data_IF_233829418808
#
_entry.id   IF_233829418808
#
_cell.length_a   1.000
_cell.length_b   1.000
_cell.length_c   1.000
_cell.angle_alpha   90.00
_cell.angle_beta   90.00
_cell.angle_gamma   90.00
#
_symmetry.space_group_name_H-M   'P 1'
#
loop_
_entity.id
_entity.type
_entity.pdbx_description
1 polymer ?
#
# COMPACT_ATOMS: atom_id res chain seq x y z
N UNK A 1 -24.37 -5.96 30.92
CA UNK A 1 -23.02 -5.34 31.24
C UNK A 1 -23.23 -3.68 30.43
N UNK A 2 -22.45 -2.90 30.90
CA UNK A 2 -22.80 -1.08 30.85
C UNK A 2 -21.93 -0.87 29.57
N UNK A 3 -22.83 -0.35 28.30
CA UNK A 3 -22.11 0.18 27.33
C UNK A 3 -21.60 1.02 26.77
N UNK A 4 -21.07 1.91 27.95
CA UNK A 4 -20.56 2.63 28.02
C UNK A 4 -18.97 2.50 28.32
N UNK A 5 -18.99 1.54 29.34
CA UNK A 5 -17.63 1.05 29.56
C UNK A 5 -17.21 0.23 28.40
N UNK A 6 -17.51 -0.62 28.14
CA UNK A 6 -17.07 -1.40 26.52
C UNK A 6 -16.95 -0.29 25.63
N UNK A 7 -17.25 0.41 25.24
CA UNK A 7 -17.73 1.64 24.18
C UNK A 7 -15.65 2.25 24.54
N UNK A 8 -15.81 2.40 26.09
CA UNK A 8 -14.42 3.30 26.18
C UNK A 8 -12.88 2.20 26.19
N UNK A 9 -13.30 1.01 26.38
CA UNK A 9 -12.56 0.09 26.24
C UNK A 9 -12.10 -0.18 24.50
N UNK A 10 -12.77 -0.09 24.44
CA UNK A 10 -13.36 -0.31 21.98
C UNK A 10 -11.86 0.80 21.69
N UNK A 11 -12.60 2.04 22.11
CA UNK A 11 -11.93 2.98 21.47
C UNK A 11 -10.12 3.63 22.62
N UNK A 12 -9.74 2.79 23.81
CA UNK A 12 -8.35 2.81 24.10
C UNK A 12 -8.14 1.81 23.11
N UNK A 13 -8.19 0.45 23.00
CA UNK A 13 -7.62 -0.94 21.85
C UNK A 13 -7.65 0.28 20.41
N UNK A 14 -8.31 0.87 20.25
CA UNK A 14 -8.21 1.53 18.61
C UNK A 14 -7.20 2.48 18.99
N UNK A 15 -6.87 3.22 19.79
CA UNK A 15 -5.63 4.09 20.24
C UNK A 15 -4.54 3.30 20.11
N UNK A 16 -4.27 1.99 21.15
CA UNK A 16 -3.21 0.85 20.74
C UNK A 16 -2.79 0.48 19.35
N UNK A 17 -3.77 0.27 18.77
CA UNK A 17 -3.51 -0.51 17.16
C UNK A 17 -2.48 0.63 16.82
N UNK A 18 -3.12 2.19 16.89
CA UNK A 18 -2.64 3.09 15.60
C UNK A 18 -1.13 3.33 16.77
N UNK A 19 -0.84 3.36 17.77
CA UNK A 19 0.35 3.54 18.39
C UNK A 19 1.43 2.24 17.75
N UNK A 20 0.74 1.31 17.67
CA UNK A 20 1.84 0.05 17.52
C UNK A 20 2.08 0.02 15.95
N UNK A 21 1.11 0.19 15.01
CA UNK A 21 1.22 0.30 13.51
C UNK A 21 2.21 1.71 13.44
N UNK A 22 2.15 3.04 14.16
CA UNK A 22 3.10 4.10 14.25
C UNK A 22 4.26 3.53 14.61
N UNK A 23 4.73 2.65 15.66
CA UNK A 23 6.44 1.78 16.11
C UNK A 23 6.42 1.27 14.91
N UNK A 24 5.79 0.09 14.31
CA UNK A 24 6.26 -0.47 13.68
C UNK A 24 6.62 0.51 11.98
N UNK A 25 5.76 1.56 11.75
CA UNK A 25 6.19 2.12 10.70
C UNK A 25 7.92 3.01 10.78
N UNK A 26 7.66 3.50 12.40
CA UNK A 26 9.18 4.02 12.69
C UNK A 26 10.07 2.78 12.53
N UNK A 27 10.24 1.75 12.76
CA UNK A 27 11.03 0.96 13.25
C UNK A 27 11.78 0.67 11.67
N UNK A 28 10.50 0.55 10.85
CA UNK A 28 10.72 0.17 8.87
C UNK A 28 11.46 1.89 8.88
N UNK A 29 11.29 2.71 8.68
CA UNK A 29 11.78 4.00 8.75
C UNK A 29 13.37 3.50 8.83
N UNK A 30 13.42 3.55 9.98
CA UNK A 30 14.96 3.36 10.88
C UNK A 30 15.71 2.26 10.12
N UNK A 31 15.32 1.44 9.95
CA UNK A 31 15.65 0.02 9.34
C UNK A 31 15.59 0.77 7.80
N UNK A 32 15.19 1.41 7.16
CA UNK A 32 15.40 1.36 6.12
C UNK A 32 16.57 2.35 5.59
N UNK A 33 16.95 2.45 4.51
CA UNK A 33 18.25 3.55 3.45
C UNK A 33 17.36 4.69 2.98
N UNK A 34 17.64 5.78 3.64
CA UNK A 34 17.45 7.08 2.90
C UNK A 34 17.30 7.39 1.52
N UNK A 35 16.15 7.14 0.92
CA UNK A 35 16.47 7.16 -0.62
C UNK A 35 16.00 8.67 -1.29
N UNK A 36 16.69 9.31 -2.67
CA UNK A 36 16.34 10.44 -3.24
C UNK A 36 15.17 9.43 -4.27
N UNK A 37 14.36 10.52 -4.58
CA UNK A 37 13.09 10.07 -5.88
C UNK A 37 13.20 11.35 -6.46
N UNK A 38 13.46 11.08 -7.60
CA UNK A 38 13.72 11.58 -9.19
C UNK A 38 12.39 11.49 -10.07
N UNK A 39 11.22 12.73 -9.61
CA UNK A 39 9.88 13.14 -10.30
C UNK A 39 10.32 14.32 -11.05
N UNK A 40 9.19 14.13 -12.21
CA UNK A 40 8.93 14.97 -13.65
C UNK A 40 8.69 14.80 -14.31
N UNK A 41 8.63 15.57 -15.53
CA UNK A 41 7.88 15.61 -16.86
C UNK A 41 9.21 14.95 -18.02
N UNK A 42 10.38 15.56 -18.09
CA UNK A 42 11.42 15.62 -18.69
C UNK A 42 12.55 14.50 -18.17
N UNK A 43 12.25 12.99 -19.25
CA UNK A 43 12.93 11.74 -18.71
C UNK A 43 13.93 12.22 -18.88
N UNK A 44 14.92 12.81 -20.23
CA UNK A 44 16.18 13.07 -20.38
C UNK A 44 17.26 13.91 -19.16
N UNK A 45 16.09 14.39 -18.04
CA UNK A 45 17.08 15.06 -17.45
C UNK A 45 16.73 14.25 -15.90
N UNK A 46 15.93 13.70 -15.78
CA UNK A 46 16.00 12.45 -14.63
C UNK A 46 16.92 11.75 -15.00
N UNK A 47 17.38 10.78 -16.33
CA UNK A 47 18.23 10.16 -16.25
C UNK A 47 19.54 10.89 -16.53
N UNK A 48 19.86 11.72 -17.03
CA UNK A 48 20.93 12.78 -16.33
C UNK A 48 21.41 12.64 -15.03
N UNK A 49 20.51 13.34 -14.17
CA UNK A 49 20.64 13.21 -12.66
C UNK A 49 20.88 11.94 -12.06
N UNK A 50 20.28 10.74 -12.70
CA UNK A 50 20.58 9.68 -12.31
C UNK A 50 21.65 8.69 -12.37
N UNK A 51 22.61 9.37 -13.44
CA UNK A 51 23.99 9.37 -14.52
C UNK A 51 24.92 9.82 -13.35
N UNK A 52 24.50 11.27 -13.27
CA UNK A 52 25.33 11.75 -11.99
C UNK A 52 25.83 11.67 -10.81
N UNK A 53 24.54 11.26 -10.19
CA UNK A 53 24.24 10.53 -8.73
C UNK A 53 24.82 9.05 -8.82
N UNK A 54 24.56 8.43 -9.67
CA UNK A 54 24.65 6.99 -9.67
C UNK A 54 25.42 6.14 -10.40
N UNK A 55 26.30 7.23 -11.35
CA UNK A 55 26.50 6.58 -12.96
C UNK A 55 28.40 6.64 -12.13
N UNK A 56 28.64 5.54 -12.66
CA UNK A 56 30.54 5.13 -12.92
C UNK A 56 30.97 7.16 -13.56
N UNK A 57 32.49 7.22 -13.28
CA UNK A 57 33.05 8.06 -13.79
C UNK A 57 33.19 7.86 -15.25
N UNK A 58 32.75 6.62 -16.18
CA UNK A 58 32.75 6.91 -17.78
C UNK A 58 31.38 7.18 -17.76
N UNK A 59 30.57 7.98 -17.47
CA UNK A 59 29.03 8.66 -17.55
C UNK A 59 27.94 7.37 -18.37
N UNK A 60 28.47 5.87 -17.98
CA UNK A 60 27.68 4.98 -17.83
C UNK A 60 27.14 4.20 -16.51
N UNK A 61 25.45 4.07 -16.72
CA UNK A 61 25.31 3.38 -15.34
C UNK A 61 25.06 1.60 -15.38
N UNK A 62 26.14 1.12 -14.84
CA UNK A 62 26.53 0.01 -14.52
C UNK A 62 25.33 -0.75 -13.58
N UNK A 63 24.53 -1.93 -13.62
CA UNK A 63 24.09 -2.27 -12.90
C UNK A 63 24.28 -3.59 -12.75
N UNK A 64 24.75 -4.35 -11.85
CA UNK A 64 24.68 -5.85 -11.70
C UNK A 64 23.28 -6.54 -11.48
N UNK A 65 22.91 -7.72 -12.06
CA UNK A 65 21.96 -8.34 -11.93
C UNK A 65 22.37 -9.58 -12.24
N UNK A 66 22.61 -10.33 -10.75
CA UNK A 66 23.23 -11.74 -10.44
C UNK A 66 24.74 -11.14 -10.70
N UNK A 67 25.12 -12.39 -11.62
CA UNK A 67 26.25 -12.29 -11.97
C UNK A 67 26.81 -11.86 -13.56
N UNK A 68 25.72 -11.11 -14.03
CA UNK A 68 26.20 -10.54 -15.31
C UNK A 68 25.80 -8.66 -14.57
N UNK A 69 26.70 -7.57 -15.39
CA UNK A 69 26.31 -6.02 -15.57
C UNK A 69 26.33 -5.83 -16.69
N UNK A 70 25.06 -4.71 -16.67
CA UNK A 70 24.91 -4.19 -17.78
C UNK A 70 25.14 -2.93 -17.78
N UNK A 71 24.84 -2.04 -18.80
CA UNK A 71 24.64 -0.71 -18.77
C UNK A 71 23.19 -0.37 -19.06
N UNK A 72 22.33 0.57 -17.94
CA UNK A 72 21.25 0.49 -17.68
C UNK A 72 20.17 1.51 -19.09
N UNK A 73 20.87 2.16 -19.16
CA UNK A 73 20.52 2.90 -21.02
C UNK A 73 20.66 2.23 -21.53
N UNK A 74 21.46 1.67 -21.74
CA UNK A 74 21.60 0.89 -23.46
C UNK A 74 21.10 -0.47 -23.50
N UNK A 75 20.76 -1.56 -22.46
CA UNK A 75 20.14 -2.71 -22.18
C UNK A 75 19.20 -3.06 -21.89
N UNK A 76 18.74 -2.28 -20.93
CA UNK A 76 17.78 -2.11 -20.21
C UNK A 76 16.31 -1.07 -20.22
N UNK A 77 16.89 -0.11 -20.65
CA UNK A 77 16.18 1.31 -20.83
C UNK A 77 16.62 2.21 -22.08
N UNK A 78 16.51 1.49 -23.29
CA UNK A 78 17.30 2.20 -23.75
C UNK A 78 16.09 3.47 -24.40
N UNK A 79 16.66 4.82 -25.07
CA UNK A 79 16.24 5.91 -24.80
C UNK A 79 15.21 6.64 -24.11
N UNK A 80 15.29 6.55 -22.82
CA UNK A 80 15.29 6.90 -21.47
C UNK A 80 13.43 6.65 -21.38
N UNK A 81 13.16 5.94 -22.06
CA UNK A 81 11.47 5.89 -21.72
C UNK A 81 10.75 5.76 -20.57
N UNK A 82 9.63 6.11 -20.41
CA UNK A 82 9.01 6.16 -19.07
C UNK A 82 8.95 4.92 -18.40
N UNK A 83 9.04 4.37 -17.55
CA UNK A 83 9.28 2.99 -16.80
C UNK A 83 7.61 2.52 -16.13
N UNK A 84 6.93 2.00 -16.46
CA UNK A 84 5.97 1.37 -15.96
C UNK A 84 5.84 0.86 -14.15
N UNK A 85 7.07 1.24 -13.62
CA UNK A 85 6.90 0.62 -12.11
C UNK A 85 8.58 1.78 -12.13
N UNK A 86 8.33 1.72 -10.46
CA UNK A 86 8.97 2.67 -9.87
C UNK A 86 10.47 1.93 -10.09
N UNK A 87 11.77 2.24 -10.29
CA UNK A 87 13.04 1.69 -10.16
C UNK A 87 14.01 2.27 -8.78
N UNK A 88 14.12 1.18 -8.31
CA UNK A 88 15.10 1.68 -7.24
C UNK A 88 16.72 1.08 -7.62
N UNK A 89 17.83 1.92 -7.87
CA UNK A 89 18.76 1.80 -7.74
C UNK A 89 19.49 1.92 -6.52
N UNK A 90 20.36 0.48 -5.95
CA UNK A 90 21.09 0.80 -4.23
C UNK A 90 22.58 0.54 -4.79
N UNK A 91 23.16 0.57 -4.20
CA UNK A 91 24.55 -0.15 -3.70
C UNK A 91 24.52 -1.29 -2.54
N UNK A 92 23.79 -1.45 -2.13
CA UNK A 92 23.63 -2.72 -1.43
C UNK A 92 23.53 -3.42 -2.19
N UNK A 93 24.29 -5.04 -2.01
CA UNK A 93 23.86 -5.63 -3.02
C UNK A 93 23.03 -6.64 -1.51
N UNK A 94 21.86 -6.88 -1.86
CA UNK A 94 20.95 -7.76 -0.85
C UNK A 94 21.31 -9.16 -0.91
N UNK A 95 21.55 -10.25 -0.53
CA UNK A 95 21.74 -11.37 -0.34
C UNK A 95 20.14 -11.98 -1.58
N UNK A 96 20.43 -12.29 -2.53
CA UNK A 96 19.91 -12.84 -3.02
C UNK A 96 19.77 -13.98 -3.20
N UNK A 97 18.38 -15.17 -2.71
CA UNK A 97 18.47 -16.39 -2.69
C UNK A 97 18.19 -16.81 -3.93
N UNK A 98 18.26 -16.33 -4.98
CA UNK A 98 18.05 -17.01 -6.41
C UNK A 98 18.58 -16.20 -7.51
N UNK A 99 19.80 -16.61 -8.02
CA UNK A 99 20.95 -16.12 -8.85
C UNK A 99 19.82 -16.17 -10.30
N UNK A 100 19.06 -16.98 -10.35
CA UNK A 100 17.87 -17.14 -11.79
C UNK A 100 16.96 -15.70 -11.70
N UNK A 101 16.82 -15.20 -10.44
CA UNK A 101 15.67 -14.46 -10.36
C UNK A 101 16.72 -13.11 -9.84
N UNK A 102 17.29 -12.66 -10.00
CA UNK A 102 18.22 -11.42 -9.40
C UNK A 102 17.28 -9.77 -8.96
N UNK A 103 15.93 -9.65 -9.79
CA UNK A 103 15.81 -8.37 -9.92
C UNK A 103 14.42 -8.70 -8.38
N UNK A 104 14.74 -8.11 -7.32
CA UNK A 104 13.56 -7.69 -6.28
C UNK A 104 12.33 -6.80 -6.96
N UNK A 105 11.34 -7.81 -6.87
CA UNK A 105 9.69 -6.79 -6.92
C UNK A 105 9.23 -6.50 -5.35
N UNK A 106 8.84 -5.54 -5.57
CA UNK A 106 8.21 -4.88 -4.11
C UNK A 106 6.60 -4.67 -4.84
N UNK A 107 6.04 -5.25 -3.88
CA UNK A 107 4.54 -4.31 -4.63
C UNK A 107 3.72 -4.08 -3.64
N UNK A 108 2.80 -3.29 -4.22
CA UNK A 108 1.84 -2.19 -2.92
C UNK A 108 0.78 -2.91 -1.95
N UNK A 109 1.12 -3.19 -1.07
CA UNK A 109 0.07 -3.83 0.25
C UNK A 109 -1.17 -3.36 -0.11
N UNK A 110 -2.21 -4.04 0.40
CA UNK A 110 -3.86 -3.83 0.34
C UNK A 110 -3.80 -2.55 1.15
N UNK A 111 -3.33 -2.37 2.35
CA UNK A 111 -3.50 -1.23 3.25
C UNK A 111 -2.58 0.36 2.69
N UNK A 112 -1.54 0.20 1.63
CA UNK A 112 -1.17 0.98 1.03
C UNK A 112 -1.94 1.72 0.35
N UNK A 113 -2.85 0.26 -1.10
CA UNK A 113 -3.95 0.56 -2.07
C UNK A 113 -4.72 1.40 -1.02
N UNK A 114 -5.60 1.24 -0.25
CA UNK A 114 -6.33 1.88 0.44
C UNK A 114 -6.25 3.41 0.77
N UNK A 115 -5.06 3.52 1.49
CA UNK A 115 -4.24 5.21 1.64
C UNK A 115 -4.20 5.82 0.46
N UNK A 116 -3.72 5.19 -0.55
CA UNK A 116 -3.43 6.03 -2.02
C UNK A 116 -4.93 6.64 -2.72
N UNK A 117 -5.89 5.55 -2.86
CA UNK A 117 -7.55 5.19 -2.65
C UNK A 117 -7.85 6.69 -2.11
N UNK A 118 -7.48 6.64 -0.93
CA UNK A 118 -8.05 7.88 0.27
C UNK A 118 -7.36 9.13 -0.60
N UNK A 119 -6.36 9.15 -0.77
CA UNK A 119 -5.36 10.34 -0.84
C UNK A 119 -6.12 10.95 -2.02
N UNK A 120 -6.38 9.81 -3.20
CA UNK A 120 -6.98 10.54 -4.40
C UNK A 120 -8.40 11.03 -4.23
N UNK A 121 -8.69 10.40 -3.53
CA UNK A 121 -10.51 10.77 -3.56
C UNK A 121 -10.46 12.33 -3.03
N UNK A 122 -9.27 12.71 -1.98
CA UNK A 122 -9.53 13.61 -1.56
C UNK A 122 -8.95 15.17 -2.58
N UNK A 123 -8.70 14.33 -3.40
CA UNK A 123 -8.08 15.36 -4.50
C UNK A 123 -9.26 16.08 -5.62
N UNK A 124 -10.09 14.83 -5.93
CA UNK A 124 -11.54 15.13 -6.21
C UNK A 124 -12.80 15.26 -5.34
N UNK A 125 -12.78 16.55 -4.46
CA UNK A 125 -14.58 16.81 -4.70
C UNK A 125 -15.25 16.81 -5.56
N UNK A 126 -16.55 16.07 -4.85
CA UNK A 126 -16.74 16.18 -3.37
C UNK A 126 -17.10 15.06 -2.57
N UNK A 127 -16.77 14.78 -1.83
CA UNK A 127 -16.54 12.88 -0.62
C UNK A 127 -17.98 13.67 0.02
N UNK A 128 -19.22 12.64 -0.46
CA UNK A 128 -19.96 12.82 0.79
C UNK A 128 -19.92 11.97 1.56
N UNK A 129 -19.84 12.21 3.00
CA UNK A 129 -19.81 11.36 4.15
C UNK A 129 -20.93 10.56 4.19
N UNK A 130 -20.57 8.95 4.34
CA UNK A 130 -21.53 8.11 4.96
C UNK A 130 -21.93 8.31 6.28
N UNK A 131 -23.60 8.16 6.57
CA UNK A 131 -24.30 8.49 7.85
C UNK A 131 -23.29 7.09 9.02
N UNK A 132 -23.25 7.50 9.90
CA UNK A 132 -22.85 6.79 11.08
C UNK A 132 -23.54 5.27 11.03
N UNK A 133 -25.25 5.42 11.38
CA UNK A 133 -26.17 4.68 11.12
C UNK A 133 -25.81 3.37 10.22
N UNK A 134 -25.48 4.16 9.19
CA UNK A 134 -25.55 3.55 7.72
C UNK A 134 -24.09 2.23 7.80
N UNK A 135 -23.01 3.04 8.23
CA UNK A 135 -21.64 1.70 8.64
C UNK A 135 -21.89 1.26 9.36
N UNK A 136 -22.90 1.43 10.88
CA UNK A 136 -23.21 0.54 11.84
C UNK A 136 -24.02 -0.98 11.11
N UNK A 137 -24.96 -0.55 10.73
CA UNK A 137 -25.61 -1.33 9.76
C UNK A 137 -24.97 -2.46 8.75
N UNK A 138 -24.34 -1.78 7.99
CA UNK A 138 -23.36 -2.51 7.09
C UNK A 138 -22.16 -3.36 7.84
N UNK A 139 -21.64 -3.05 9.30
CA UNK A 139 -20.97 -3.73 9.93
C UNK A 139 -21.41 -4.88 9.89
N UNK A 140 -22.83 -4.71 10.97
CA UNK A 140 -23.44 -6.06 10.81
C UNK A 140 -23.95 -6.91 10.45
N UNK A 141 -23.37 -6.69 8.81
CA UNK A 141 -24.10 -7.64 7.48
C UNK A 141 -22.53 -8.06 7.18
N UNK A 142 -21.51 -7.36 7.35
CA UNK A 142 -20.33 -8.02 6.98
C UNK A 142 -19.87 -9.47 8.54
N UNK A 143 -20.56 -8.50 9.21
CA UNK A 143 -20.00 -9.80 10.96
C UNK A 143 -20.51 -10.96 10.29
N UNK A 144 -22.00 -11.49 9.48
CA UNK A 144 -22.39 -12.45 8.76
C UNK A 144 -21.26 -13.23 8.01
N UNK A 145 -20.14 -12.30 7.34
CA UNK A 145 -19.56 -12.55 6.28
C UNK A 145 -18.39 -13.35 6.67
N UNK A 146 -17.89 -13.09 8.11
CA UNK A 146 -16.84 -13.65 8.96
C UNK A 146 -16.31 -14.86 8.12
N UNK A 147 -15.57 -15.28 7.67
CA UNK A 147 -14.48 -16.66 7.24
C UNK A 147 -14.67 -17.32 8.59
N UNK A 148 -14.26 -18.74 8.58
CA UNK A 148 -13.99 -19.59 9.79
C UNK A 148 -12.47 -19.35 10.01
N UNK A 149 -11.99 -19.04 8.78
CA UNK A 149 -9.85 -18.87 9.44
C UNK A 149 -9.96 -17.29 9.18
N UNK A 150 -8.91 -16.69 9.57
CA UNK A 150 -8.43 -15.30 9.16
C UNK A 150 -7.84 -15.52 7.44
N UNK A 151 -8.17 -14.29 7.12
CA UNK A 151 -7.81 -14.25 5.59
C UNK A 151 -6.78 -13.20 5.37
N UNK A 152 -5.35 -14.33 4.83
CA UNK A 152 -4.26 -13.10 4.92
C UNK A 152 -4.80 -12.19 3.64
N UNK A 153 -3.71 -11.38 3.98
CA UNK A 153 -4.38 -9.50 3.60
C UNK A 153 -3.80 -8.44 4.19
N UNK A 154 -4.79 -8.17 5.68
CA UNK A 154 -4.55 -7.35 6.23
C UNK A 154 -5.01 -7.81 7.54
N UNK A 155 -3.71 -7.13 8.87
CA UNK A 155 -3.68 -7.28 9.84
C UNK A 155 -4.58 -5.99 10.93
N UNK A 156 -5.11 -5.75 12.05
CA UNK A 156 -5.85 -5.03 12.63
C UNK A 156 -5.03 -3.96 12.93
N UNK A 157 -3.24 -3.62 13.00
CA UNK A 157 -2.74 -2.98 12.91
C UNK A 157 -2.29 -2.29 11.16
N UNK A 158 -2.86 -3.10 10.28
CA UNK A 158 -3.01 -2.22 8.97
C UNK A 158 -3.95 -1.01 8.88
N UNK A 159 -5.59 -2.08 9.32
CA UNK A 159 -6.49 -1.00 9.76
C UNK A 159 -5.99 0.13 10.87
N UNK A 160 -5.68 0.14 11.78
CA UNK A 160 -4.78 1.22 12.47
C UNK A 160 -4.42 2.38 11.55
N UNK A 161 -3.26 1.90 10.73
CA UNK A 161 -2.95 2.67 10.12
C UNK A 161 -3.55 3.57 9.33
N UNK A 162 -4.69 2.52 8.30
CA UNK A 162 -5.50 3.18 7.46
C UNK A 162 -6.77 4.39 8.36
N UNK A 163 -6.86 4.11 9.30
CA UNK A 163 -7.47 4.87 10.64
C UNK A 163 -6.88 6.28 10.48
N UNK A 164 -5.35 5.71 10.92
CA UNK A 164 -4.86 7.33 11.34
C UNK A 164 -4.79 7.95 10.23
N UNK A 165 -4.31 7.38 9.49
CA UNK A 165 -3.91 8.02 8.05
C UNK A 165 -5.77 8.81 7.35
N UNK A 166 -6.48 8.51 7.17
CA UNK A 166 -7.86 9.11 7.05
C UNK A 166 -8.56 10.14 8.03
N UNK A 167 -8.09 9.69 9.04
CA UNK A 167 -8.14 11.05 10.52
C UNK A 167 -7.09 12.46 10.53
N UNK A 168 -6.45 11.92 9.97
CA UNK A 168 -5.33 13.06 9.27
C UNK A 168 -5.92 13.68 8.30
N UNK A 169 -6.04 13.05 7.16
CA UNK A 169 -6.33 13.49 5.94
C UNK A 169 -7.52 14.32 5.71
N UNK A 170 -8.92 13.57 6.31
CA UNK A 170 -10.26 14.24 6.13
C UNK A 170 -10.39 15.13 7.56
N UNK A 171 -11.39 16.02 7.30
CA UNK A 171 -11.51 16.99 7.89
C UNK A 171 -12.48 16.85 9.19
N UNK A 172 -12.13 16.73 10.57
CA UNK A 172 -13.07 16.34 11.85
C UNK A 172 -14.89 16.46 11.44
N UNK A 173 -14.94 17.47 10.92
CA UNK A 173 -16.20 17.75 10.37
C UNK A 173 -17.11 16.63 9.52
N UNK A 174 -16.47 15.72 9.14
CA UNK A 174 -16.52 14.53 8.30
C UNK A 174 -16.23 13.34 8.86
N UNK A 175 -16.09 13.48 9.89
CA UNK A 175 -15.17 12.51 10.12
C UNK A 175 -16.23 11.07 11.30
N UNK A 176 -17.22 10.65 9.95
CA UNK A 176 -18.69 9.52 10.67
C UNK A 176 -17.75 8.38 11.61
N UNK A 177 -16.40 7.64 11.53
CA UNK A 177 -15.93 6.68 11.95
C UNK A 177 -15.37 7.41 12.98
N UNK A 178 -15.78 6.64 14.75
CA UNK A 178 -15.05 7.04 15.85
C UNK A 178 -14.14 6.16 16.02
N UNK A 179 -13.51 6.26 17.30
CA UNK A 179 -12.73 5.35 17.89
C UNK A 179 -12.85 3.90 18.11
N UNK A 180 -14.19 3.65 18.67
CA UNK A 180 -14.81 2.22 19.01
C UNK A 180 -15.18 1.83 17.29
N UNK A 181 -15.92 2.48 16.32
CA UNK A 181 -15.59 1.83 14.73
C UNK A 181 -15.02 1.50 14.29
N UNK A 182 -13.77 2.02 14.41
CA UNK A 182 -12.67 1.69 14.16
C UNK A 182 -12.15 0.61 14.67
N UNK A 183 -12.22 0.41 15.92
CA UNK A 183 -12.24 -0.77 16.32
C UNK A 183 -12.51 -2.14 15.81
N UNK A 184 -13.61 -1.95 16.27
CA UNK A 184 -14.88 -2.91 15.33
C UNK A 184 -14.42 -2.98 14.07
N UNK A 185 -13.96 -2.20 12.90
CA UNK A 185 -13.59 -2.69 11.79
C UNK A 185 -12.38 -3.49 11.90
N UNK A 186 -11.52 -3.20 13.08
CA UNK A 186 -9.83 -3.66 13.10
C UNK A 186 -10.11 -5.33 13.39
N UNK A 187 -10.93 -5.23 14.43
CA UNK A 187 -11.32 -6.73 14.55
C UNK A 187 -12.09 -7.33 13.64
N UNK A 188 -12.98 -6.55 12.62
CA UNK A 188 -13.13 -7.41 12.05
C UNK A 188 -12.62 -8.04 10.66
N UNK A 189 -12.15 -6.71 10.19
CA UNK A 189 -11.43 -6.97 8.30
C UNK A 189 -10.70 -8.25 8.11
N UNK A 190 -9.36 -8.95 9.45
CA UNK A 190 -8.71 -9.75 9.13
C UNK A 190 -9.76 -11.05 8.75
N UNK A 191 -10.81 -11.01 9.31
CA UNK A 191 -11.55 -12.30 9.08
C UNK A 191 -12.93 -11.81 7.86
N UNK A 192 -12.40 -11.10 7.05
CA UNK A 192 -13.01 -10.97 5.93
C UNK A 192 -12.61 -11.49 4.59
N UNK A 193 -13.48 -11.91 3.69
CA UNK A 193 -12.70 -12.14 2.34
C UNK A 193 -12.33 -10.63 1.68
N UNK A 194 -11.49 -10.42 0.30
CA UNK A 194 -11.30 -10.06 -0.11
C UNK A 194 -12.40 -8.43 -1.23
N UNK A 195 -13.56 -9.13 -1.19
CA UNK A 195 -14.81 -8.89 -1.60
C UNK A 195 -15.47 -7.73 -0.81
N UNK A 196 -15.34 -8.77 0.49
CA UNK A 196 -15.88 -7.97 1.44
C UNK A 196 -14.98 -7.26 1.85
N UNK A 197 -13.79 -6.92 2.44
CA UNK A 197 -12.85 -6.00 2.57
C UNK A 197 -13.27 -4.90 1.81
N UNK A 198 -13.18 -4.86 0.23
CA UNK A 198 -13.50 -3.62 -1.11
C UNK A 198 -14.35 -2.84 -0.43
N UNK A 199 -15.59 -3.84 -0.17
CA UNK A 199 -16.84 -3.29 0.43
C UNK A 199 -16.75 -2.52 1.77
N UNK A 200 -15.95 -2.62 2.90
CA UNK A 200 -15.60 -2.02 3.71
C UNK A 200 -15.32 -0.55 3.61
N UNK A 201 -13.80 -0.93 2.81
CA UNK A 201 -12.92 0.35 2.03
C UNK A 201 -14.00 1.31 1.45
N UNK A 202 -14.84 0.82 0.74
CA UNK A 202 -15.96 1.91 -0.34
C UNK A 202 -16.50 2.55 1.30
N UNK A 203 -16.61 2.97 1.86
CA UNK A 203 -16.98 3.73 3.00
C UNK A 203 -16.29 4.71 3.24
N UNK A 204 -14.94 4.84 2.84
CA UNK A 204 -14.04 5.98 3.00
C UNK A 204 -14.22 7.26 1.97
N UNK A 205 -14.75 6.51 0.72
CA UNK A 205 -14.96 7.47 -0.68
C UNK A 205 -16.04 7.81 -0.69
N UNK A 206 -17.13 7.50 0.05
CA UNK A 206 -18.68 8.15 0.02
C UNK A 206 -19.95 7.46 -1.37
N UNK A 207 -19.37 6.05 -1.36
CA UNK A 207 -19.72 5.13 -2.38
C UNK A 207 -20.93 4.30 -1.57
N UNK A 208 -22.27 4.53 -1.69
CA UNK A 208 -23.34 3.67 -1.27
C UNK A 208 -23.53 2.86 -2.92
N UNK A 209 -23.15 1.31 -2.75
CA UNK A 209 -23.34 0.14 -3.95
C UNK A 209 -22.68 0.78 -5.09
N UNK A 210 -22.23 -0.50 -5.79
CA UNK A 210 -21.77 -0.64 -7.09
C UNK A 210 -20.06 -0.43 -6.65
N UNK A 211 -19.31 -1.36 -7.14
CA UNK A 211 -17.99 -1.82 -7.12
C UNK A 211 -17.68 -0.57 -8.26
N UNK A 212 -16.90 -0.28 -8.40
CA UNK A 212 -16.15 0.14 -9.66
C UNK A 212 -15.22 -0.49 -9.86
N UNK A 213 -15.46 -1.05 -11.18
CA UNK A 213 -14.53 -2.70 -11.79
C UNK A 213 -12.46 -2.26 -11.53
N UNK A 214 -12.65 -0.76 -11.25
CA UNK A 214 -10.97 -0.30 -11.35
C UNK A 214 -10.49 -0.74 -9.51
N UNK A 215 -11.61 -0.57 -8.70
CA UNK A 215 -11.50 -1.38 -7.86
C UNK A 215 -11.25 -2.61 -7.52
N UNK A 216 -12.34 -3.00 -7.80
CA UNK A 216 -12.16 -4.51 -7.55
C UNK A 216 -11.67 -5.01 -8.74
N UNK A 217 -10.89 -4.52 -9.46
CA UNK A 217 -9.77 -5.63 -10.71
C UNK A 217 -8.09 -4.89 -10.15
N UNK A 218 -8.21 -3.74 -9.28
CA UNK A 218 -7.16 -3.95 -8.51
C UNK A 218 -6.93 -4.77 -7.28
N UNK A 219 -7.64 -4.64 -6.75
CA UNK A 219 -7.61 -5.39 -5.62
C UNK A 219 -7.67 -7.11 -5.53
N UNK A 220 -8.32 -7.58 -7.05
CA UNK A 220 -8.28 -8.97 -7.23
C UNK A 220 -6.54 -9.42 -7.97
N UNK A 221 -6.27 -8.05 -8.19
CA UNK A 221 -4.30 -8.17 -9.00
C UNK A 221 -4.01 -8.60 -7.81
N UNK A 222 -4.02 -7.62 -6.53
CA UNK A 222 -3.36 -7.94 -5.12
C UNK A 222 -3.58 -8.91 -4.68
N UNK A 223 -4.50 -10.06 -5.07
CA UNK A 223 -5.45 -11.25 -3.95
C UNK A 223 -4.97 -12.61 -5.16
N UNK A 224 -4.45 -12.18 -6.34
CA UNK A 224 -3.60 -13.75 -6.91
C UNK A 224 -2.44 -13.94 -5.53
N UNK A 225 -2.91 -14.98 -5.46
CA UNK A 225 -2.01 -15.72 -4.43
C UNK A 225 -0.52 -15.99 -4.75
N UNK A 226 0.27 -15.43 -3.87
CA UNK A 226 1.29 -15.15 -3.32
C UNK A 226 1.90 -14.59 -2.49
N UNK A 227 2.66 -14.53 -0.85
CA UNK A 227 3.22 -14.28 -0.29
C UNK A 227 3.89 -12.72 -0.63
N UNK A 228 3.51 -11.69 -1.40
CA UNK A 228 4.05 -10.83 -1.91
C UNK A 228 4.84 -9.67 -0.68
N UNK A 229 5.76 -10.34 0.28
CA UNK A 229 6.66 -9.21 0.47
C UNK A 229 7.90 -8.87 -0.43
N UNK A 230 8.24 -10.08 -1.59
CA UNK A 230 9.61 -10.40 -1.82
C UNK A 230 8.65 -11.32 -3.21
N UNK A 231 8.67 -10.34 -4.73
CA UNK A 231 8.65 -11.84 -5.81
C UNK A 231 9.90 -11.17 -6.37
N UNK A 232 10.81 -12.21 -6.91
CA UNK A 232 11.55 -12.03 -7.50
C UNK A 232 11.67 -12.78 -9.10
N UNK A 233 12.17 -11.50 -9.99
CA UNK A 233 12.27 -12.08 -11.49
C UNK A 233 12.93 -11.93 -11.95
N UNK A 234 13.13 -12.69 -13.50
CA UNK A 234 14.23 -13.40 -13.88
C UNK A 234 15.03 -12.20 -15.29
N UNK A 235 16.15 -12.04 -15.32
CA UNK A 235 16.82 -10.99 -15.34
C UNK A 235 16.92 -10.81 -17.35
N UNK A 236 15.74 -11.24 -17.90
CA UNK A 236 15.61 -11.28 -19.13
C UNK A 236 15.61 -10.12 -19.50
N UNK A 237 16.30 -9.23 -20.27
CA UNK A 237 15.42 -7.65 -20.96
C UNK A 237 14.28 -8.24 -22.07
N UNK A 238 13.49 -7.45 -22.21
CA UNK A 238 12.15 -7.64 -23.00
C UNK A 238 12.94 -7.32 -24.34
N UNK A 239 12.53 -8.96 -25.21
CA UNK A 239 12.86 -9.11 -26.30
C UNK A 239 11.97 -7.80 -27.29
N UNK A 240 13.15 -7.63 -28.53
CA UNK A 240 12.41 -6.63 -29.29
C UNK A 240 11.29 -6.77 -29.89
#
# INVERSE_FOLDING_TARGET
MAPMLDNDADALLARLNAAQAREQAIDRALASQSSIGLYGHSQAAKAHLLTSLCGSGSGRMNVSLGQRTFDYFSHINPGHGLTNMAVRFTKKHPDIADDAFPLRLSLVTEAELVQLFIARTLLHPPIRPVEKSVIEARLEKWRALRQPQGVPGMSAQEVGAIARFWQNAVPRAKQQIDDALWHQIATLVPSLDLSTRASVWSLLWGRTAGVNPAVAEVCACAASDQPCARACCPAEPAGG
#
